data_IF_722648854759
#
_entry.id   IF_722648854759
#
_cell.length_a   1.000
_cell.length_b   1.000
_cell.length_c   1.000
_cell.angle_alpha   90.00
_cell.angle_beta   90.00
_cell.angle_gamma   90.00
#
_symmetry.space_group_name_H-M   'P 1'
#
loop_
_entity.id
_entity.type
_entity.pdbx_description
1 polymer ?
#
# COMPACT_ATOMS: atom_id res chain seq x y z
N UNK A 1 -6.38 -13.85 18.85
CA UNK A 1 -6.01 -13.93 17.66
C UNK A 1 -4.89 -14.55 17.58
N UNK A 2 -4.60 -15.50 16.58
CA UNK A 2 -3.46 -15.93 17.17
C UNK A 2 -2.23 -15.24 16.52
N UNK A 3 -0.78 -15.18 17.51
CA UNK A 3 0.28 -13.99 16.57
C UNK A 3 0.53 -14.24 15.22
N UNK A 4 0.82 -15.81 14.53
CA UNK A 4 0.77 -15.70 13.21
C UNK A 4 -0.18 -15.33 12.21
N UNK A 5 -1.56 -15.39 12.87
CA UNK A 5 -2.43 -14.66 12.00
C UNK A 5 -2.02 -12.89 11.82
N UNK A 6 -1.93 -12.22 12.85
CA UNK A 6 -1.66 -10.74 12.84
C UNK A 6 -0.43 -10.87 11.92
N UNK A 7 0.53 -11.56 11.97
CA UNK A 7 2.09 -11.46 11.10
C UNK A 7 1.60 -11.73 9.46
N UNK A 8 0.49 -12.91 9.44
CA UNK A 8 0.05 -12.85 7.90
C UNK A 8 -0.39 -11.93 7.32
N UNK A 9 -1.30 -10.80 8.25
CA UNK A 9 -2.34 -10.18 7.55
C UNK A 9 -1.12 -8.62 7.41
N UNK A 10 -0.08 -8.94 8.45
CA UNK A 10 0.77 -7.67 8.08
C UNK A 10 1.77 -7.28 7.17
N UNK A 11 1.74 -8.70 6.15
CA UNK A 11 2.45 -8.96 4.88
C UNK A 11 1.71 -8.99 3.71
N UNK A 12 -0.03 -8.62 3.83
CA UNK A 12 -0.96 -8.93 2.52
C UNK A 12 0.03 -9.84 1.90
N UNK A 13 0.54 -10.98 2.09
CA UNK A 13 0.78 -11.80 1.11
C UNK A 13 1.68 -11.72 0.23
N UNK A 14 2.45 -10.61 0.25
CA UNK A 14 3.73 -9.87 -0.59
C UNK A 14 4.88 -10.78 0.30
N UNK A 15 5.51 -11.29 -0.51
CA UNK A 15 6.24 -12.71 -0.39
C UNK A 15 7.44 -11.96 0.05
N UNK A 16 8.06 -10.35 -0.26
CA UNK A 16 9.39 -9.95 0.35
C UNK A 16 8.94 -9.35 1.66
N UNK A 17 7.46 -8.99 2.21
CA UNK A 17 7.23 -8.31 3.43
C UNK A 17 7.11 -9.86 4.43
N UNK A 18 6.71 -11.00 3.65
CA UNK A 18 6.62 -11.97 4.50
C UNK A 18 8.31 -12.25 5.05
N UNK A 19 9.33 -12.23 4.16
CA UNK A 19 10.83 -12.66 4.36
C UNK A 19 11.50 -11.25 5.65
N UNK A 20 10.81 -10.34 5.83
CA UNK A 20 11.82 -9.15 6.61
C UNK A 20 10.71 -9.59 7.94
N UNK A 21 9.84 -10.06 7.78
CA UNK A 21 9.03 -9.67 8.90
C UNK A 21 9.23 -10.68 10.00
N UNK A 22 9.54 -12.34 9.24
CA UNK A 22 9.97 -12.89 9.47
C UNK A 22 11.49 -13.20 10.25
N UNK A 23 12.37 -12.23 9.75
CA UNK A 23 13.76 -12.58 9.85
C UNK A 23 14.44 -11.79 10.98
N UNK A 24 13.34 -10.09 11.03
CA UNK A 24 13.12 -9.31 12.00
C UNK A 24 12.75 -10.13 13.44
N UNK A 25 11.54 -10.93 13.21
CA UNK A 25 10.74 -11.20 14.84
C UNK A 25 11.76 -12.35 15.12
N UNK A 26 12.78 -12.87 14.47
CA UNK A 26 13.57 -14.21 14.73
C UNK A 26 14.60 -13.61 15.35
N UNK A 27 14.95 -12.54 14.71
CA UNK A 27 16.07 -11.22 15.72
C UNK A 27 16.10 -11.09 16.72
N UNK A 28 14.65 -10.45 17.20
CA UNK A 28 14.09 -9.97 18.35
C UNK A 28 13.19 -11.24 19.11
N UNK A 29 13.84 -12.41 19.28
CA UNK A 29 13.47 -13.65 20.07
C UNK A 29 12.08 -13.90 20.06
N UNK A 30 11.01 -13.70 19.11
CA UNK A 30 9.88 -13.73 18.95
C UNK A 30 8.73 -12.42 19.00
N UNK A 31 9.48 -11.28 19.12
CA UNK A 31 8.21 -9.82 19.46
C UNK A 31 8.16 -9.41 18.20
N UNK A 32 7.56 -9.65 17.74
CA UNK A 32 7.18 -9.25 16.42
C UNK A 32 6.81 -8.09 16.46
N UNK A 33 5.82 -7.68 17.58
CA UNK A 33 5.64 -5.85 17.91
C UNK A 33 6.66 -4.86 18.34
N UNK A 34 8.12 -5.62 18.67
CA UNK A 34 9.12 -4.60 18.98
C UNK A 34 9.93 -4.20 17.21
N UNK A 35 9.28 -5.44 16.39
CA UNK A 35 9.92 -4.67 15.16
C UNK A 35 9.14 -3.69 14.30
N UNK A 36 8.00 -3.45 14.36
CA UNK A 36 6.71 -2.46 13.54
C UNK A 36 8.08 -1.65 12.65
N UNK A 37 8.10 -0.68 13.54
CA UNK A 37 9.01 0.21 12.60
C UNK A 37 10.62 -0.10 12.13
N UNK A 38 11.06 -1.31 11.94
CA UNK A 38 12.08 -1.54 11.58
C UNK A 38 11.47 -2.08 9.92
N UNK A 39 10.62 -2.74 10.49
CA UNK A 39 9.67 -3.77 9.18
C UNK A 39 9.00 -2.83 7.71
N UNK A 40 8.62 -1.45 9.11
CA UNK A 40 8.28 -0.40 8.02
C UNK A 40 9.37 -0.01 7.28
N UNK A 41 10.26 0.38 7.64
CA UNK A 41 11.65 1.22 7.36
C UNK A 41 12.08 0.56 6.03
N UNK A 42 12.64 -0.69 6.59
CA UNK A 42 12.96 -2.02 5.13
C UNK A 42 11.61 -2.36 4.06
N UNK A 43 10.86 -2.21 4.12
CA UNK A 43 9.82 -1.84 3.42
C UNK A 43 9.74 -1.02 2.47
N UNK A 44 10.04 0.33 2.83
CA UNK A 44 10.11 1.89 2.06
C UNK A 44 11.19 1.77 1.40
N UNK A 45 12.28 1.14 2.20
CA UNK A 45 13.86 1.57 1.29
C UNK A 45 14.24 0.84 0.54
N UNK A 46 13.80 -0.56 0.87
CA UNK A 46 14.06 -1.75 -0.65
C UNK A 46 13.34 -1.60 -1.66
N UNK A 47 11.96 -1.34 -0.98
CA UNK A 47 11.07 -1.43 -1.99
C UNK A 47 9.59 -0.38 -2.50
N UNK A 48 9.53 0.15 -1.34
CA UNK A 48 8.30 1.49 -2.17
C UNK A 48 9.16 2.69 -2.16
N UNK A 49 10.35 3.35 -1.89
CA UNK A 49 10.85 4.39 -2.66
C UNK A 49 11.34 4.10 -4.28
N UNK A 50 11.33 2.88 -4.64
CA UNK A 50 11.93 2.62 -5.54
C UNK A 50 10.11 2.30 -6.67
N UNK A 51 9.45 2.07 -5.86
CA UNK A 51 7.96 2.52 -6.50
C UNK A 51 7.50 3.67 -6.86
N UNK A 52 7.92 4.59 -5.51
CA UNK A 52 7.54 6.24 -5.78
C UNK A 52 7.78 6.74 -6.58
N UNK A 53 9.12 6.89 -7.12
CA UNK A 53 10.30 6.64 -7.45
C UNK A 53 9.87 6.86 -9.27
N UNK A 54 9.12 5.35 -9.51
CA UNK A 54 8.60 5.28 -10.95
C UNK A 54 7.14 6.07 -11.24
N UNK A 55 6.29 6.46 -10.46
CA UNK A 55 5.28 7.19 -9.97
C UNK A 55 5.11 8.59 -10.82
N UNK A 56 4.23 8.90 -11.87
CA UNK A 56 4.42 10.77 -12.31
C UNK A 56 3.95 11.40 -11.33
N UNK A 57 4.22 12.22 -11.28
CA UNK A 57 3.57 13.47 -10.36
C UNK A 57 1.92 13.32 -9.86
N UNK A 58 1.32 12.78 -11.45
CA UNK A 58 -0.05 12.95 -11.43
C UNK A 58 -0.63 11.47 -10.92
N UNK A 59 0.46 10.41 -11.25
CA UNK A 59 0.36 8.66 -10.66
C UNK A 59 -0.14 8.92 -8.59
N UNK A 60 0.90 9.62 -8.17
CA UNK A 60 0.91 9.98 -7.20
C UNK A 60 0.17 10.86 -6.31
N UNK A 61 -0.45 11.99 -6.98
CA UNK A 61 -1.34 12.48 -6.62
C UNK A 61 -2.73 11.54 -6.47
N UNK A 62 -2.54 10.93 -7.37
CA UNK A 62 -4.23 9.51 -7.42
C UNK A 62 -3.87 8.79 -6.32
N UNK A 63 -2.65 8.23 -6.28
CA UNK A 63 -2.65 7.11 -5.30
C UNK A 63 -2.33 8.04 -3.36
N UNK A 64 -2.23 9.08 -3.65
CA UNK A 64 -2.47 10.17 -2.55
C UNK A 64 -3.61 10.09 -1.85
N UNK A 65 -4.73 10.50 -3.12
CA UNK A 65 -6.03 11.01 -3.22
C UNK A 65 -6.76 9.19 -2.79
N UNK A 66 -6.25 8.54 -3.01
CA UNK A 66 -7.41 6.66 -2.16
C UNK A 66 -7.06 6.97 -1.23
N UNK A 67 -5.20 6.82 -0.54
CA UNK A 67 -5.08 7.13 0.71
C UNK A 67 -6.04 7.32 1.29
N UNK A 68 -5.82 8.67 0.95
CA UNK A 68 -6.71 10.02 1.50
C UNK A 68 -8.79 9.85 2.17
N UNK A 69 -8.85 8.86 1.32
CA UNK A 69 -10.43 7.96 1.40
C UNK A 69 -10.66 6.80 2.00
N UNK A 70 -10.94 6.78 3.26
CA UNK A 70 -11.62 5.54 3.80
C UNK A 70 -12.20 4.80 2.99
N UNK A 71 -12.08 3.25 2.81
CA UNK A 71 -13.18 1.96 2.37
C UNK A 71 -12.69 2.30 0.90
N UNK A 72 -12.38 3.33 0.33
CA UNK A 72 -11.75 2.52 -1.44
C UNK A 72 -12.72 3.11 -2.02
N UNK A 73 -13.61 3.65 -2.07
CA UNK A 73 -14.94 3.68 -3.10
C UNK A 73 -14.70 4.95 -4.08
N UNK A 74 -14.53 3.81 -5.48
CA UNK A 74 -14.65 4.98 -6.42
C UNK A 74 -15.08 6.33 -6.29
N UNK A 75 -16.30 6.29 -6.18
CA UNK A 75 -17.36 7.50 -6.47
C UNK A 75 -16.55 8.34 -5.16
N UNK A 76 -16.22 7.92 -3.62
CA UNK A 76 -15.89 8.86 -3.01
C UNK A 76 -14.33 9.33 -3.17
N UNK A 77 -13.68 8.65 -3.92
CA UNK A 77 -11.98 9.18 -4.28
C UNK A 77 -12.07 10.08 -5.31
N UNK A 78 -13.09 9.99 -6.01
CA UNK A 78 -13.26 11.05 -7.61
C UNK A 78 -13.73 12.10 -7.17
N UNK A 79 -14.71 12.02 -5.98
CA UNK A 79 -15.20 13.54 -5.73
C UNK A 79 -14.29 14.34 -4.75
N UNK A 80 -13.25 13.42 -3.83
CA UNK A 80 -12.25 13.89 -3.19
C UNK A 80 -11.20 14.46 -4.13
N UNK A 81 -10.75 14.21 -5.34
CA UNK A 81 -10.13 14.50 -6.38
C UNK A 81 -10.42 15.07 -7.74
N UNK A 82 -11.90 15.73 -7.21
CA UNK A 82 -12.86 16.47 -8.48
C UNK A 82 -12.38 15.99 -9.76
N UNK A 83 -12.48 15.02 -9.66
CA UNK A 83 -11.82 14.31 -11.11
C UNK A 83 -13.21 13.31 -11.73
N UNK A 84 -13.30 13.34 -12.86
CA UNK A 84 -13.94 13.17 -13.75
C UNK A 84 -13.67 11.39 -14.16
N UNK A 85 -15.13 10.77 -14.52
CA UNK A 85 -14.55 9.20 -14.71
C UNK A 85 -13.60 8.69 -15.41
N UNK A 86 -13.97 9.59 -16.61
CA UNK A 86 -13.00 9.62 -18.23
C UNK A 86 -11.60 9.82 -17.24
N UNK A 87 -10.97 10.76 -16.57
CA UNK A 87 -9.78 11.42 -15.84
C UNK A 87 -9.25 10.21 -14.98
N UNK A 88 -9.97 9.96 -14.13
CA UNK A 88 -9.16 9.28 -12.79
C UNK A 88 -9.27 7.57 -13.63
N UNK A 89 -9.77 7.13 -14.70
CA UNK A 89 -10.23 5.93 -14.99
C UNK A 89 -8.31 5.46 -15.51
N UNK A 90 -7.54 5.97 -16.85
CA UNK A 90 -6.13 5.83 -16.61
C UNK A 90 -5.42 5.85 -16.11
N UNK A 91 -5.53 6.81 -14.73
CA UNK A 91 -4.64 6.55 -13.36
C UNK A 91 -4.48 4.99 -12.51
N UNK A 92 -5.85 4.69 -12.87
CA UNK A 92 -6.46 3.45 -11.81
C UNK A 92 -6.26 2.45 -12.81
N UNK A 93 -5.87 2.14 -13.37
CA UNK A 93 -5.97 1.13 -14.96
C UNK A 93 -4.11 1.18 -14.51
N UNK A 94 -3.33 2.65 -14.36
CA UNK A 94 -2.07 2.22 -14.70
C UNK A 94 -1.42 1.45 -13.57
N UNK A 95 -2.31 2.08 -11.93
CA UNK A 95 -1.64 1.77 -10.99
C UNK A 95 -2.16 0.44 -10.83
N UNK A 96 -3.45 0.36 -11.41
CA UNK A 96 -3.44 -1.90 -11.03
C UNK A 96 -2.67 -3.00 -11.84
N UNK A 97 -1.68 -1.90 -13.23
CA UNK A 97 -1.11 -2.91 -14.40
C UNK A 97 0.29 -2.77 -13.24
N UNK A 98 0.56 -1.73 -12.37
CA UNK A 98 1.63 -1.96 -12.06
C UNK A 98 1.52 -2.82 -10.68
N UNK A 99 0.70 -3.45 -10.50
CA UNK A 99 0.31 -4.59 -9.35
C UNK A 99 -0.03 -3.33 -7.70
N UNK A 100 0.08 -1.78 -7.86
CA UNK A 100 0.42 -1.22 -6.64
C UNK A 100 -1.21 -1.37 -5.82
N UNK A 101 -2.33 -0.87 -6.90
CA UNK A 101 -3.64 -1.31 -6.60
C UNK A 101 -4.68 -2.68 -7.12
N UNK A 102 -4.93 -3.28 -6.40
CA UNK A 102 -6.20 -4.10 -6.34
C UNK A 102 -7.58 -3.27 -6.66
N UNK A 103 -8.33 -3.76 -8.16
CA UNK A 103 -9.97 -3.44 -8.63
C UNK A 103 -10.55 -4.50 -8.82
N UNK A 104 -10.41 -5.80 -7.97
CA UNK A 104 -11.52 -6.79 -7.99
C UNK A 104 -12.99 -6.50 -7.73
N UNK A 105 -13.11 -5.94 -6.98
CA UNK A 105 -14.26 -5.54 -6.26
C UNK A 105 -15.03 -4.85 -7.00
N UNK A 106 -15.81 -4.84 -7.97
CA UNK A 106 -16.73 -3.34 -8.54
C UNK A 106 -16.84 -2.40 -7.59
N UNK A 107 -16.44 -1.18 -7.94
CA UNK A 107 -16.77 0.14 -7.46
C UNK A 107 -15.54 0.39 -6.92
N UNK A 108 -14.48 -0.45 -6.12
CA UNK A 108 -13.99 -0.05 -5.12
C UNK A 108 -12.18 0.04 -5.67
N UNK A 109 -11.68 0.38 -4.89
CA UNK A 109 -9.50 0.01 -5.02
C UNK A 109 -9.11 0.15 -3.98
N UNK A 110 -8.27 -0.67 -3.92
CA UNK A 110 -7.46 -1.00 -2.53
C UNK A 110 -6.03 -1.14 -2.61
N UNK A 111 -4.87 -0.50 -1.90
CA UNK A 111 -3.41 -1.01 -2.38
C UNK A 111 -3.20 -2.69 -1.45
N UNK A 112 -2.50 -2.92 -2.76
CA UNK A 112 -1.98 -4.46 -2.64
C UNK A 112 -0.77 -4.65 -1.87
N UNK A 113 -0.07 -3.55 -1.92
CA UNK A 113 1.10 -3.01 -0.94
C UNK A 113 0.89 -3.22 0.54
N UNK A 114 1.70 -3.72 1.84
CA UNK A 114 1.13 -4.20 2.90
C UNK A 114 1.94 -2.61 3.43
N UNK A 115 1.47 -1.55 4.20
CA UNK A 115 2.11 -0.42 5.01
C UNK A 115 2.11 0.67 3.65
N UNK A 116 1.66 0.37 2.30
CA UNK A 116 1.89 1.31 0.79
C UNK A 116 0.84 2.17 1.19
N UNK A 117 -0.30 1.85 1.61
CA UNK A 117 -0.77 3.31 2.11
C UNK A 117 -0.63 4.42 2.87
N UNK A 118 -0.25 4.08 4.22
CA UNK A 118 0.78 4.66 5.07
C UNK A 118 2.18 5.27 4.51
N UNK A 119 2.74 4.75 3.56
CA UNK A 119 3.86 5.52 2.96
C UNK A 119 3.75 6.81 1.61
N UNK A 120 2.39 6.57 1.39
CA UNK A 120 1.95 7.08 0.48
C UNK A 120 1.73 8.64 1.72
N UNK A 121 0.98 8.45 2.07
CA UNK A 121 0.66 8.97 3.12
C UNK A 121 1.77 10.05 3.98
N UNK A 122 2.83 9.43 4.10
CA UNK A 122 4.18 10.39 4.95
C UNK A 122 5.24 10.86 3.60
N UNK A 123 4.73 10.51 2.33
CA UNK A 123 5.69 10.94 1.28
C UNK A 123 5.10 11.31 -0.18
N UNK A 124 3.85 12.13 0.29
CA UNK A 124 3.15 13.14 -0.58
C UNK A 124 3.12 14.32 -0.54
#
# INVERSE_FOLDING_TARGET
MDQATQMADLTKGYPFAFQVLGYLTWNHHGDYNAVRGEYEQYLSEFVYDKIWSELSQKDRMVARGIADVEGGKIKDIREHLHMETNEFNPYRKRLIKKGILSGETRGYVYFTLPLFEEYVMENY
#
